data_IF_898670496640
#
_entry.id   IF_898670496640
#
_cell.length_a   1.000
_cell.length_b   1.000
_cell.length_c   1.000
_cell.angle_alpha   90.00
_cell.angle_beta   90.00
_cell.angle_gamma   90.00
#
_symmetry.space_group_name_H-M   'P 1'
#
loop_
_entity.id
_entity.type
_entity.pdbx_description
1 polymer ?
#
# COMPACT_ATOMS: atom_id res chain seq x y z
N UNK A 1 11.55 17.95 -2.51
CA UNK A 1 13.23 18.39 -2.59
C UNK A 1 14.22 16.89 -2.43
N UNK A 2 14.92 17.25 -3.64
CA UNK A 2 15.90 15.72 -3.88
C UNK A 2 16.91 16.07 -2.68
N UNK A 3 17.18 15.08 -1.66
CA UNK A 3 18.64 15.21 -0.76
C UNK A 3 19.63 14.44 -1.82
N UNK A 4 20.87 15.35 -1.89
CA UNK A 4 22.22 14.50 -2.50
C UNK A 4 22.81 14.03 -1.08
N UNK A 5 22.88 13.37 -1.52
CA UNK A 5 24.12 11.92 -0.44
C UNK A 5 25.32 11.85 -0.73
N UNK A 6 26.21 11.65 -0.08
CA UNK A 6 27.73 11.07 -0.71
C UNK A 6 27.71 9.56 -0.17
N UNK A 7 27.86 8.89 -1.20
CA UNK A 7 27.92 7.57 -0.79
C UNK A 7 29.37 6.95 -0.77
N UNK A 8 29.37 7.11 0.70
CA UNK A 8 31.21 6.84 1.80
C UNK A 8 30.82 5.15 1.27
N UNK A 9 30.19 4.08 1.39
CA UNK A 9 30.41 2.71 1.55
C UNK A 9 30.59 2.24 -0.43
N UNK A 10 31.06 1.03 -0.23
CA UNK A 10 30.79 0.21 -1.57
C UNK A 10 30.05 -0.55 -1.33
N UNK A 11 29.14 -0.70 -2.41
CA UNK A 11 27.82 -1.86 -2.68
C UNK A 11 28.65 -2.89 -2.41
N UNK A 12 27.70 -3.94 -1.54
CA UNK A 12 27.79 -5.39 -1.93
C UNK A 12 27.69 -6.03 -2.98
N UNK A 13 28.27 -7.18 -3.62
CA UNK A 13 27.81 -7.79 -5.11
C UNK A 13 26.55 -8.31 -4.77
N UNK A 14 25.95 -8.87 -3.57
CA UNK A 14 24.95 -9.68 -3.37
C UNK A 14 24.01 -8.39 -3.05
N UNK A 15 22.61 -8.51 -3.36
CA UNK A 15 22.17 -7.65 -1.98
C UNK A 15 21.19 -8.16 -1.17
N UNK A 16 20.83 -8.07 -0.21
CA UNK A 16 19.40 -7.99 0.84
C UNK A 16 18.40 -8.35 0.82
N UNK A 17 17.43 -8.92 0.63
CA UNK A 17 16.22 -8.86 0.13
C UNK A 17 15.27 -8.69 1.51
N UNK A 18 14.70 -8.11 1.77
CA UNK A 18 13.53 -8.06 2.72
C UNK A 18 12.25 -8.14 2.27
N UNK A 19 11.98 -9.57 2.28
CA UNK A 19 10.14 -9.80 1.88
C UNK A 19 9.69 -9.39 2.12
N UNK A 20 9.58 -9.07 3.70
CA UNK A 20 8.44 -8.20 4.67
C UNK A 20 7.94 -7.23 3.79
N UNK A 21 8.71 -6.36 3.11
CA UNK A 21 8.36 -5.21 2.25
C UNK A 21 8.91 -4.61 1.01
N UNK A 22 9.30 -5.92 0.32
CA UNK A 22 9.73 -6.30 -1.25
C UNK A 22 10.96 -5.89 -1.30
N UNK A 23 11.31 -4.89 -0.57
CA UNK A 23 12.80 -4.08 -1.25
C UNK A 23 14.08 -4.99 -1.21
N UNK A 24 15.32 -4.43 -1.79
CA UNK A 24 16.86 -4.69 -1.29
C UNK A 24 17.59 -3.58 -1.03
N UNK A 25 18.77 -4.28 -0.63
CA UNK A 25 19.65 -2.71 -0.06
C UNK A 25 20.79 -4.04 -0.92
N UNK A 26 21.81 -3.21 -1.34
CA UNK A 26 23.36 -3.23 -1.33
C UNK A 26 24.10 -2.27 -0.20
N UNK A 27 24.25 -1.21 -0.17
CA UNK A 27 25.16 -0.53 0.56
C UNK A 27 24.50 0.19 1.77
N UNK A 28 25.10 0.82 2.50
CA UNK A 28 24.66 1.46 4.02
C UNK A 28 23.65 2.47 3.38
N UNK A 29 23.80 3.24 2.48
CA UNK A 29 22.62 4.69 2.25
C UNK A 29 21.45 3.91 1.86
N UNK A 30 21.67 3.11 0.83
CA UNK A 30 20.29 2.27 0.61
C UNK A 30 19.87 1.61 1.74
N UNK A 31 20.33 1.15 2.84
CA UNK A 31 19.59 1.21 4.32
C UNK A 31 19.47 1.89 4.85
N UNK A 32 19.67 2.76 5.31
CA UNK A 32 19.58 4.12 5.89
C UNK A 32 18.50 5.03 5.07
N UNK A 33 17.96 5.07 3.65
CA UNK A 33 16.70 5.24 2.88
C UNK A 33 15.74 4.09 3.22
N UNK A 34 15.75 3.21 3.28
CA UNK A 34 14.58 1.88 4.06
C UNK A 34 14.76 2.13 5.42
N UNK A 35 15.22 2.62 6.46
CA UNK A 35 15.11 2.96 7.61
C UNK A 35 13.95 4.59 7.85
N UNK A 36 14.36 5.46 6.66
CA UNK A 36 13.54 6.82 6.82
C UNK A 36 12.54 6.58 6.28
N UNK A 37 11.83 5.63 5.47
CA UNK A 37 10.58 4.88 5.04
C UNK A 37 10.05 4.24 5.67
N UNK A 38 10.72 3.32 6.64
CA UNK A 38 10.41 1.96 6.69
C UNK A 38 10.41 1.96 8.42
N UNK A 39 10.76 3.25 9.07
CA UNK A 39 11.04 2.79 10.20
C UNK A 39 10.22 2.51 11.00
N UNK A 40 8.59 2.53 10.47
CA UNK A 40 7.99 1.26 11.64
C UNK A 40 8.05 0.19 11.77
N UNK A 41 8.40 -0.28 10.49
CA UNK A 41 8.16 -1.86 10.24
C UNK A 41 9.91 -2.15 10.99
N UNK A 42 10.92 -1.35 11.07
CA UNK A 42 11.93 -1.58 12.17
C UNK A 42 11.46 -1.36 13.66
N UNK A 43 10.75 -0.92 13.96
CA UNK A 43 10.90 -0.27 14.82
C UNK A 43 9.48 -1.83 15.56
N UNK A 44 8.97 -2.44 14.68
CA UNK A 44 7.85 -3.33 14.81
C UNK A 44 8.70 -4.88 15.19
N UNK A 45 9.36 -4.97 14.28
CA UNK A 45 10.37 -6.40 13.42
C UNK A 45 11.53 -6.93 14.46
N UNK A 46 12.37 -5.45 14.35
CA UNK A 46 13.45 -5.51 14.79
C UNK A 46 14.44 -5.83 13.69
N UNK A 47 15.59 -5.93 14.14
CA UNK A 47 16.34 -6.83 12.69
C UNK A 47 16.97 -7.77 13.05
N UNK A 48 16.18 -8.84 12.79
CA UNK A 48 16.48 -10.44 12.66
C UNK A 48 17.51 -10.81 12.55
N UNK A 49 17.71 -12.13 13.07
CA UNK A 49 19.40 -12.70 12.94
C UNK A 49 20.04 -12.79 11.19
N UNK A 50 19.14 -12.72 10.09
CA UNK A 50 19.86 -12.54 9.43
C UNK A 50 20.41 -11.24 8.36
N UNK A 51 19.57 -10.94 8.70
CA UNK A 51 19.91 -9.21 8.74
C UNK A 51 21.18 -8.18 9.16
N UNK A 52 21.05 -8.77 10.53
CA UNK A 52 22.00 -8.70 11.47
C UNK A 52 23.68 -9.30 10.89
N UNK A 53 23.31 -10.39 10.59
CA UNK A 53 24.76 -11.24 9.40
C UNK A 53 25.08 -10.88 8.08
N UNK A 54 23.95 -9.95 7.60
CA UNK A 54 24.35 -9.22 6.22
C UNK A 54 24.97 -8.07 6.45
N UNK A 55 24.46 -7.39 7.51
CA UNK A 55 24.90 -5.77 7.84
C UNK A 55 26.41 -6.41 7.94
N UNK A 56 26.75 -7.34 8.77
CA UNK A 56 28.32 -7.36 9.46
C UNK A 56 29.34 -8.00 8.52
N UNK A 57 28.87 -8.75 7.87
CA UNK A 57 29.68 -9.80 6.94
C UNK A 57 29.79 -8.86 5.33
N UNK A 58 28.25 -8.37 4.83
CA UNK A 58 28.73 -7.83 3.49
C UNK A 58 29.08 -5.83 3.99
N UNK A 59 28.66 -5.23 5.03
CA UNK A 59 28.58 -3.95 4.96
C UNK A 59 29.31 -3.32 5.86
N UNK A 60 30.47 -4.71 6.30
CA UNK A 60 30.97 -4.38 7.99
C UNK A 60 30.23 -3.07 8.98
N UNK A 61 28.88 -3.27 9.26
CA UNK A 61 28.21 -2.76 10.19
C UNK A 61 27.60 -3.86 11.46
N UNK A 62 28.00 -3.38 12.74
CA UNK A 62 27.98 -4.53 13.82
C UNK A 62 26.69 -3.91 14.61
N UNK A 63 25.86 -4.54 14.49
CA UNK A 63 24.29 -4.37 15.52
C UNK A 63 24.78 -4.97 16.61
N UNK A 64 24.92 -4.43 17.59
CA UNK A 64 25.40 -5.18 19.15
C UNK A 64 23.90 -5.23 19.52
N UNK A 65 22.94 -4.72 19.79
CA UNK A 65 21.18 -4.72 20.53
C UNK A 65 20.42 -5.50 19.89
N UNK A 66 19.68 -6.23 20.76
CA UNK A 66 18.76 -6.68 20.56
C UNK A 66 17.46 -5.71 21.03
N UNK A 67 17.49 -4.51 21.25
CA UNK A 67 16.99 -3.88 21.39
C UNK A 67 16.46 -3.22 19.95
N UNK A 68 15.03 -2.92 19.15
CA UNK A 68 14.70 -2.15 17.87
C UNK A 68 15.24 -0.97 17.99
N UNK A 69 15.27 -0.29 18.82
CA UNK A 69 15.72 1.21 19.14
C UNK A 69 16.64 1.67 18.97
N UNK A 70 17.67 0.69 19.98
CA UNK A 70 18.88 0.98 19.65
C UNK A 70 19.87 0.05 18.64
N UNK A 71 19.03 -0.41 18.22
CA UNK A 71 19.55 -1.18 16.78
C UNK A 71 19.36 0.12 15.52
N UNK A 72 18.19 0.50 15.93
CA UNK A 72 17.90 1.51 15.06
C UNK A 72 19.71 2.51 15.22
N UNK A 73 19.25 3.07 15.93
CA UNK A 73 19.92 4.27 16.38
C UNK A 73 21.41 3.79 16.26
N UNK A 74 22.25 2.52 16.33
CA UNK A 74 23.55 2.04 16.22
C UNK A 74 23.42 2.53 14.14
N UNK A 75 22.16 2.11 13.58
CA UNK A 75 22.81 2.27 12.31
C UNK A 75 22.50 3.33 11.88
N UNK A 76 21.92 4.38 11.77
CA UNK A 76 21.77 5.96 11.87
C UNK A 76 23.43 6.64 12.90
N UNK A 77 23.87 6.19 12.77
CA UNK A 77 24.80 6.67 14.13
C UNK A 77 26.72 6.15 13.35
N UNK A 78 26.75 5.25 12.19
CA UNK A 78 27.50 4.41 11.88
C UNK A 78 28.43 5.31 10.97
N UNK A 79 27.95 5.69 9.59
CA UNK A 79 28.64 6.44 8.90
C UNK A 79 27.72 7.81 8.54
N UNK A 80 27.88 8.68 7.57
CA UNK A 80 27.56 9.65 7.06
C UNK A 80 26.50 9.81 6.41
N UNK A 81 25.63 9.34 6.53
CA UNK A 81 24.01 9.70 6.00
C UNK A 81 23.18 10.64 5.89
N UNK A 82 22.95 10.52 7.36
CA UNK A 82 21.93 12.02 8.02
C UNK A 82 22.83 12.98 8.55
N UNK A 83 23.35 14.10 8.61
CA UNK A 83 23.01 15.35 8.95
C UNK A 83 22.74 15.74 10.44
N UNK A 84 23.70 16.28 11.23
CA UNK A 84 23.58 16.49 12.42
C UNK A 84 21.60 16.38 13.38
N UNK A 85 21.24 17.50 12.08
CA UNK A 85 19.92 18.31 12.31
C UNK A 85 19.08 17.12 12.07
N UNK A 86 19.30 16.38 10.89
CA UNK A 86 18.71 15.06 10.17
C UNK A 86 18.34 13.73 11.74
N UNK A 87 19.54 13.63 12.14
CA UNK A 87 20.08 12.60 13.36
C UNK A 87 18.68 13.04 14.70
N UNK A 88 18.89 14.65 14.86
CA UNK A 88 17.85 14.91 15.75
C UNK A 88 16.78 14.83 15.47
N UNK A 89 16.12 15.04 14.51
CA UNK A 89 14.69 15.06 13.80
C UNK A 89 14.23 13.51 13.88
N UNK A 90 15.14 12.19 13.17
CA UNK A 90 15.06 10.97 13.15
C UNK A 90 15.03 10.29 14.51
N UNK A 91 15.81 10.62 15.71
CA UNK A 91 15.83 10.43 16.67
C UNK A 91 14.39 10.62 17.45
N UNK A 92 13.94 12.02 17.54
CA UNK A 92 12.54 12.66 17.88
C UNK A 92 11.54 11.76 17.40
N UNK A 93 11.44 11.36 16.03
CA UNK A 93 10.35 10.47 15.18
C UNK A 93 10.65 9.24 15.95
N UNK A 94 11.91 8.98 16.46
CA UNK A 94 11.70 7.79 17.18
C UNK A 94 11.40 6.99 18.04
N UNK A 95 11.84 8.26 19.15
CA UNK A 95 10.93 8.34 20.58
C UNK A 95 9.61 8.26 20.53
N UNK A 96 9.12 9.59 19.93
CA UNK A 96 7.54 9.64 19.20
C UNK A 96 7.07 8.40 19.11
N UNK A 97 7.35 8.09 17.86
CA UNK A 97 7.04 6.66 17.29
C UNK A 97 6.65 5.21 18.52
N UNK A 98 7.89 5.37 19.50
CA UNK A 98 8.10 4.27 20.18
C UNK A 98 7.20 4.22 21.50
N UNK A 99 6.95 5.13 21.73
CA UNK A 99 6.03 5.73 23.06
C UNK A 99 4.54 5.86 22.65
N UNK A 100 4.10 5.35 21.05
CA UNK A 100 2.77 4.76 20.89
C UNK A 100 2.27 3.49 21.45
N UNK A 101 0.88 3.76 21.63
CA UNK A 101 0.11 2.18 21.78
C UNK A 101 0.79 1.04 20.69
N UNK A 102 -0.16 -0.39 21.40
CA UNK A 102 0.42 -1.35 20.58
C UNK A 102 -0.34 -1.12 19.39
N UNK A 103 -1.72 -0.50 19.46
CA UNK A 103 -2.50 -0.66 18.42
C UNK A 103 -2.03 0.36 17.24
N UNK A 104 -1.80 1.70 18.00
CA UNK A 104 -1.56 3.13 17.31
C UNK A 104 -0.24 2.65 16.26
N UNK A 105 0.64 2.02 16.84
CA UNK A 105 2.17 1.22 16.05
C UNK A 105 1.75 0.60 15.07
N UNK A 106 0.70 -0.61 15.22
CA UNK A 106 -0.04 -1.38 14.18
C UNK A 106 -1.06 -0.81 13.23
N UNK A 107 -1.59 0.33 13.64
CA UNK A 107 -2.30 0.92 12.36
C UNK A 107 -1.51 1.91 11.45
N UNK A 108 0.14 2.20 12.26
CA UNK A 108 1.03 3.17 11.52
C UNK A 108 1.83 1.68 10.67
N UNK A 109 1.92 0.45 11.10
CA UNK A 109 2.77 -0.35 10.04
C UNK A 109 1.49 -0.73 9.07
N UNK A 110 0.36 -0.77 9.29
CA UNK A 110 -0.96 -0.79 7.70
C UNK A 110 -0.61 -0.04 7.06
N UNK A 111 -0.93 1.14 7.32
CA UNK A 111 -0.80 2.44 6.90
C UNK A 111 0.52 2.50 6.46
N UNK A 112 1.59 2.49 6.72
CA UNK A 112 2.85 2.22 5.90
C UNK A 112 2.89 1.25 4.33
N UNK A 113 2.16 0.01 4.79
CA UNK A 113 2.12 -0.93 3.72
C UNK A 113 1.54 -0.66 2.84
N UNK A 114 0.01 0.46 2.69
CA UNK A 114 -0.62 1.21 1.76
C UNK A 114 -0.31 2.00 1.08
N UNK A 115 0.78 2.37 2.02
CA UNK A 115 1.05 3.80 1.08
C UNK A 115 2.40 3.03 0.06
N UNK A 116 3.13 1.96 0.42
CA UNK A 116 3.71 1.43 -0.33
C UNK A 116 3.28 0.22 -1.39
N UNK A 117 2.07 0.30 -1.58
CA UNK A 117 1.19 -0.89 -2.41
C UNK A 117 1.12 -1.52 -1.91
N UNK A 118 1.63 -2.61 -0.66
CA UNK A 118 1.42 -3.26 0.00
C UNK A 118 0.22 -4.23 0.34
N UNK A 119 -0.77 -4.03 -0.47
CA UNK A 119 -2.09 -4.15 -0.18
C UNK A 119 -2.75 -5.43 0.67
N UNK A 120 -2.05 -6.69 0.57
CA UNK A 120 -2.41 -7.75 1.35
C UNK A 120 -1.87 -7.88 2.76
N UNK A 121 -0.63 -7.35 2.77
CA UNK A 121 0.28 -6.97 3.89
C UNK A 121 -0.49 -6.20 4.72
N UNK A 122 -1.33 -4.20 4.26
CA UNK A 122 -1.71 -3.92 4.66
C UNK A 122 -3.25 -4.52 5.00
N UNK A 123 -3.79 -4.85 4.37
CA UNK A 123 -4.77 -5.62 4.76
C UNK A 123 -4.87 -6.38 5.92
N UNK A 124 -4.21 -7.22 6.04
CA UNK A 124 -3.74 -8.25 7.35
C UNK A 124 -3.04 -7.23 8.33
N UNK A 125 -2.39 -6.27 8.14
CA UNK A 125 -2.07 -5.72 9.51
C UNK A 125 -3.08 -4.96 10.17
N UNK A 126 -3.90 -4.18 9.26
CA UNK A 126 -5.31 -4.07 9.76
C UNK A 126 -6.29 -4.83 10.14
N UNK A 127 -6.68 -6.18 9.62
CA UNK A 127 -7.31 -7.00 10.60
C UNK A 127 -6.84 -7.14 11.92
N UNK A 128 -5.40 -7.26 11.86
CA UNK A 128 -4.91 -7.48 12.97
C UNK A 128 -5.00 -6.61 14.54
N UNK A 129 -5.56 -5.44 14.14
CA UNK A 129 -6.27 -4.40 14.74
C UNK A 129 -7.17 -5.16 16.43
N UNK A 130 -8.03 -6.31 15.56
CA UNK A 130 -9.20 -6.74 16.58
C UNK A 130 -8.62 -7.32 17.57
N UNK A 131 -7.06 -7.87 17.49
CA UNK A 131 -6.52 -9.07 18.34
C UNK A 131 -5.45 -8.26 19.17
N UNK A 132 -5.02 -7.07 18.90
CA UNK A 132 -3.90 -6.05 19.62
C UNK A 132 -4.29 -5.00 20.40
N UNK A 133 -3.39 -5.58 22.09
CA UNK A 133 -4.07 -4.57 22.88
C UNK A 133 -4.14 -2.70 23.10
N UNK A 134 -5.25 -2.61 23.61
CA UNK A 134 -5.61 -0.81 23.33
C UNK A 134 -6.38 -0.55 22.05
N UNK A 135 -6.99 0.39 22.35
CA UNK A 135 -8.24 1.18 21.18
C UNK A 135 -7.82 2.71 21.02
N UNK A 136 -8.17 2.34 19.32
CA UNK A 136 -7.73 3.36 18.67
C UNK A 136 -9.37 4.02 18.85
N UNK A 137 -9.30 5.84 18.68
CA UNK A 137 -10.40 6.56 18.61
C UNK A 137 -11.21 6.73 17.64
N UNK A 138 -12.75 6.98 17.49
CA UNK A 138 -13.28 6.98 16.31
C UNK A 138 -12.72 7.03 15.03
N UNK A 139 -12.20 8.23 14.87
CA UNK A 139 -11.89 9.02 13.42
C UNK A 139 -10.68 7.61 13.40
N UNK A 140 -10.16 7.23 13.85
CA UNK A 140 -8.92 6.46 13.01
C UNK A 140 -9.56 5.18 13.28
N UNK A 141 -10.77 4.51 13.79
CA UNK A 141 -11.34 3.60 12.79
C UNK A 141 -12.20 3.63 12.00
N UNK A 142 -12.36 4.61 11.88
CA UNK A 142 -12.91 5.51 10.61
C UNK A 142 -11.98 5.05 9.22
N UNK A 143 -10.71 5.34 9.45
CA UNK A 143 -9.85 5.74 8.31
C UNK A 143 -9.09 4.07 8.13
N UNK A 144 -9.18 3.69 9.57
CA UNK A 144 -8.75 1.82 9.34
C UNK A 144 -9.71 1.43 8.18
N UNK A 145 -10.79 1.19 8.72
CA UNK A 145 -11.99 1.18 7.85
C UNK A 145 -12.24 1.04 6.27
N UNK A 146 -12.02 2.87 5.73
CA UNK A 146 -11.45 3.25 4.50
C UNK A 146 -10.38 2.55 4.17
N UNK A 147 -9.31 2.43 4.94
CA UNK A 147 -8.27 1.92 4.01
C UNK A 147 -8.06 0.34 3.71
N UNK A 148 -9.01 -0.71 4.60
CA UNK A 148 -9.19 -2.02 4.38
C UNK A 148 -9.93 -1.85 3.03
N UNK A 149 -10.99 -1.26 3.14
CA UNK A 149 -11.91 -0.84 1.55
C UNK A 149 -11.06 -0.58 0.33
N UNK A 150 -9.97 0.00 0.71
CA UNK A 150 -9.41 0.55 -0.46
C UNK A 150 -8.59 -0.73 -0.87
N UNK A 151 -7.62 -0.90 -0.02
CA UNK A 151 -6.88 -2.20 -0.28
C UNK A 151 -7.65 -3.32 -0.60
N UNK A 152 -8.91 -3.84 -0.46
CA UNK A 152 -9.73 -4.78 -1.30
C UNK A 152 -10.04 -4.65 -2.69
N UNK A 153 -10.68 -2.94 -2.80
CA UNK A 153 -10.80 -2.63 -3.89
C UNK A 153 -9.88 -2.60 -4.95
N UNK A 154 -8.56 -2.21 -4.34
CA UNK A 154 -7.13 -2.52 -5.19
C UNK A 154 -7.02 -3.95 -5.87
N UNK A 155 -7.38 -5.16 -4.94
CA UNK A 155 -7.51 -6.49 -5.03
C UNK A 155 -8.25 -7.35 -5.87
N UNK A 156 -9.60 -6.41 -6.37
CA UNK A 156 -10.89 -6.47 -7.07
C UNK A 156 -12.25 -7.58 -6.12
N UNK A 157 -11.57 -7.62 -4.89
CA UNK A 157 -12.47 -7.62 -3.68
C UNK A 157 -13.90 -6.83 -3.49
N UNK A 158 -14.40 -6.81 -4.62
CA UNK A 158 -15.24 -5.31 -4.17
C UNK A 158 -16.37 -5.66 -3.43
N UNK A 159 -16.80 -7.05 -2.69
CA UNK A 159 -17.98 -7.39 -2.01
C UNK A 159 -17.61 -6.69 -0.34
N UNK A 160 -16.35 -7.35 -0.24
CA UNK A 160 -15.75 -7.00 1.00
C UNK A 160 -14.87 -5.43 1.28
N UNK A 161 -14.41 -4.69 -0.13
CA UNK A 161 -14.55 -3.23 -0.27
C UNK A 161 -16.06 -2.49 0.38
N UNK A 162 -17.02 -2.66 -0.20
CA UNK A 162 -18.15 -2.66 0.37
C UNK A 162 -18.69 -2.68 1.49
N UNK A 163 -18.64 -3.74 2.25
CA UNK A 163 -18.94 -4.43 3.79
C UNK A 163 -17.89 -3.27 4.34
N UNK A 164 -16.65 -2.85 3.98
CA UNK A 164 -15.36 -2.26 4.95
C UNK A 164 -16.10 -0.78 5.18
N UNK A 165 -16.51 -0.08 3.83
CA UNK A 165 -16.86 1.15 3.73
C UNK A 165 -18.25 1.43 4.55
N UNK A 166 -19.09 0.52 4.08
CA UNK A 166 -20.84 0.50 5.02
C UNK A 166 -20.25 0.62 6.44
N UNK A 167 -19.03 -0.35 7.46
CA UNK A 167 -18.81 -0.13 8.18
C UNK A 167 -18.17 1.25 8.54
N UNK A 168 -17.29 1.74 7.92
CA UNK A 168 -16.78 2.81 7.91
C UNK A 168 -17.99 4.22 8.19
N UNK A 169 -19.21 4.05 7.25
CA UNK A 169 -19.98 5.08 7.17
C UNK A 169 -21.06 4.76 8.12
N UNK A 170 -21.46 3.79 8.90
CA UNK A 170 -22.14 3.51 10.62
C UNK A 170 -21.21 3.89 11.08
N UNK A 171 -20.30 4.44 11.54
CA UNK A 171 -19.87 5.30 12.88
C UNK A 171 -19.58 6.92 12.22
N UNK A 172 -19.34 7.36 11.15
CA UNK A 172 -20.05 8.43 10.78
C UNK A 172 -19.78 8.70 9.25
N UNK A 173 -20.93 9.45 8.91
CA UNK A 173 -21.11 9.86 7.28
C UNK A 173 -20.07 10.23 7.06
N UNK A 174 -19.37 9.99 5.89
CA UNK A 174 -18.53 10.88 5.06
C UNK A 174 -18.66 10.80 3.59
N UNK A 175 -18.83 11.90 2.95
CA UNK A 175 -18.91 11.91 1.43
C UNK A 175 -17.67 11.03 0.39
N UNK A 176 -16.80 11.10 0.80
CA UNK A 176 -15.73 10.71 0.55
C UNK A 176 -15.99 8.83 0.56
N UNK A 177 -16.67 8.76 1.48
CA UNK A 177 -16.48 6.70 1.89
C UNK A 177 -17.67 6.63 1.10
N UNK A 178 -18.88 7.42 1.03
CA UNK A 178 -19.89 7.45 0.13
C UNK A 178 -19.77 7.41 -1.52
N UNK A 179 -18.72 8.39 -1.77
CA UNK A 179 -18.27 7.86 -2.99
C UNK A 179 -17.47 6.82 -3.16
N UNK A 180 -16.50 6.25 -2.54
CA UNK A 180 -16.25 4.66 -2.58
C UNK A 180 -16.88 3.74 -2.34
N UNK A 181 -18.26 3.56 -1.56
CA UNK A 181 -18.72 2.49 -1.24
C UNK A 181 -19.52 2.37 -2.72
N UNK A 182 -20.52 3.58 -3.19
CA UNK A 182 -21.05 3.48 -4.50
C UNK A 182 -20.40 2.91 -5.58
N UNK A 183 -18.55 3.37 -5.78
CA UNK A 183 -18.05 2.94 -6.90
C UNK A 183 -17.74 1.29 -6.61
N UNK A 184 -17.27 0.88 -5.57
CA UNK A 184 -17.37 -0.32 -5.15
C UNK A 184 -18.36 -1.26 -5.38
N UNK A 185 -19.86 -0.93 -4.95
CA UNK A 185 -21.12 -1.58 -5.37
C UNK A 185 -21.25 -1.84 -6.67
N UNK A 186 -20.70 0.22 -7.66
CA UNK A 186 -21.04 -0.15 -8.83
C UNK A 186 -19.94 -1.75 -9.97
N UNK A 187 -19.20 -1.46 -8.89
CA UNK A 187 -17.80 -2.75 -9.52
C UNK A 187 -17.95 -4.25 -9.25
N UNK A 188 -18.99 -4.40 -8.09
CA UNK A 188 -19.26 -5.82 -7.75
C UNK A 188 -20.22 -6.06 -8.21
N UNK A 189 -21.58 -5.84 -9.17
CA UNK A 189 -22.80 -6.18 -9.23
C UNK A 189 -23.55 -5.09 -10.42
N UNK A 190 -24.65 -5.92 -10.53
CA UNK A 190 -25.69 -5.15 -11.50
C UNK A 190 -26.11 -3.89 -11.03
N UNK A 191 -27.57 -3.29 -11.60
CA UNK A 191 -28.15 -2.43 -11.35
C UNK A 191 -29.12 -2.51 -9.86
N UNK A 192 -29.38 -3.83 -10.17
CA UNK A 192 -30.09 -4.19 -8.46
C UNK A 192 -29.58 -4.56 -7.92
N UNK A 193 -28.25 -5.48 -7.82
CA UNK A 193 -27.48 -5.52 -6.40
C UNK A 193 -26.78 -3.79 -5.83
N UNK A 194 -26.67 -3.09 -6.85
CA UNK A 194 -26.38 -1.36 -6.27
C UNK A 194 -27.39 -0.83 -6.06
N UNK A 195 -28.87 -0.67 -6.10
CA UNK A 195 -29.56 -0.29 -5.38
C UNK A 195 -30.12 -0.98 -4.55
N UNK A 196 -30.16 -2.51 -3.84
CA UNK A 196 -29.80 -2.56 -2.65
C UNK A 196 -28.68 -2.80 -1.64
N UNK A 197 -27.69 -1.89 -2.14
CA UNK A 197 -26.37 -1.73 -1.58
C UNK A 197 -26.51 -0.16 -1.23
N UNK A 198 -27.52 1.06 -1.97
CA UNK A 198 -27.48 1.83 -1.17
C UNK A 198 -28.82 1.64 -0.43
N UNK A 199 -30.02 1.04 -0.71
CA UNK A 199 -31.11 1.09 0.49
C UNK A 199 -30.21 0.39 2.00
N UNK A 200 -28.82 -0.18 1.94
CA UNK A 200 -28.44 -0.26 3.20
C UNK A 200 -27.57 1.21 4.09
N UNK A 201 -27.46 1.85 3.41
CA UNK A 201 -26.81 3.16 3.49
C UNK A 201 -27.70 4.18 3.50
N UNK A 202 -29.27 3.79 3.53
CA UNK A 202 -29.88 4.58 3.86
C UNK A 202 -30.47 5.84 2.54
N UNK A 203 -29.74 5.89 1.40
CA UNK A 203 -30.39 6.04 0.05
C UNK A 203 -31.62 5.68 -0.26
N UNK A 204 -31.94 6.64 -0.77
CA UNK A 204 -33.27 6.78 -1.60
C UNK A 204 -33.06 5.90 -3.03
N UNK A 205 -34.27 5.60 -3.53
CA UNK A 205 -33.66 4.77 -4.78
C UNK A 205 -33.76 5.43 -6.00
N UNK A 206 -33.91 6.70 -5.99
CA UNK A 206 -33.93 7.69 -7.40
C UNK A 206 -32.68 8.28 -6.86
N UNK A 207 -32.18 8.46 -5.82
CA UNK A 207 -30.43 8.96 -6.02
C UNK A 207 -29.96 8.18 -6.49
N UNK A 208 -29.89 6.68 -5.67
CA UNK A 208 -29.07 5.65 -6.37
C UNK A 208 -28.93 5.36 -7.65
N UNK A 209 -30.37 5.59 -8.54
CA UNK A 209 -30.49 5.47 -10.20
C UNK A 209 -29.70 6.60 -10.50
N UNK A 210 -29.71 7.83 -10.02
CA UNK A 210 -29.28 9.05 -10.74
C UNK A 210 -27.49 8.47 -10.63
N UNK A 211 -26.97 8.49 -9.11
CA UNK A 211 -25.85 8.10 -8.83
C UNK A 211 -25.30 6.35 -10.19
N UNK A 212 -25.82 5.67 -10.27
CA UNK A 212 -26.13 4.79 -11.29
C UNK A 212 -25.37 5.19 -12.63
N UNK A 213 -26.32 5.92 -13.08
CA UNK A 213 -26.39 6.40 -14.26
C UNK A 213 -24.98 7.69 -14.71
N UNK A 214 -24.90 8.32 -13.58
CA UNK A 214 -23.76 9.16 -13.67
C UNK A 214 -22.18 8.27 -13.79
N UNK A 215 -22.11 6.88 -12.88
CA UNK A 215 -21.51 6.31 -13.47
C UNK A 215 -21.27 5.69 -14.70
N UNK A 216 -22.16 5.40 -15.08
CA UNK A 216 -22.70 4.67 -16.12
C UNK A 216 -21.73 5.60 -17.66
N UNK A 217 -22.66 6.98 -17.38
CA UNK A 217 -21.87 7.44 -18.24
C UNK A 217 -20.32 7.68 -18.58
N UNK A 218 -20.13 8.09 -17.01
CA UNK A 218 -18.07 8.30 -16.63
C UNK A 218 -17.65 7.11 -17.29
N UNK A 219 -18.26 5.95 -17.46
CA UNK A 219 -17.59 4.77 -18.17
C UNK A 219 -17.53 4.64 -19.23
N UNK A 220 -18.55 5.12 -20.37
CA UNK A 220 -18.64 5.49 -21.82
C UNK A 220 -17.41 6.87 -22.19
N UNK A 221 -16.99 7.25 -21.66
CA UNK A 221 -15.91 8.28 -21.53
C UNK A 221 -14.80 7.71 -21.41
N UNK A 222 -14.04 6.97 -20.35
CA UNK A 222 -12.98 6.14 -20.01
C UNK A 222 -12.91 5.14 -21.39
N UNK A 223 -14.30 4.33 -22.18
CA UNK A 223 -13.97 4.11 -23.40
C UNK A 223 -13.18 4.45 -24.14
N UNK A 224 -13.42 5.69 -24.19
CA UNK A 224 -12.59 6.54 -25.60
C UNK A 224 -11.23 7.16 -25.20
N UNK A 225 -11.13 6.49 -24.38
CA UNK A 225 -8.96 6.81 -23.50
C UNK A 225 -8.44 5.97 -24.51
N UNK A 226 -7.09 6.82 -25.12
CA UNK A 226 -6.12 5.72 -25.57
C UNK A 226 -5.86 3.98 -25.50
N UNK A 227 -5.85 4.13 -24.28
CA UNK A 227 -5.79 2.81 -23.19
C UNK A 227 -6.62 1.76 -23.84
N UNK A 228 -7.92 2.42 -23.89
CA UNK A 228 -9.32 1.36 -24.64
C UNK A 228 -9.09 1.00 -25.88
N UNK A 229 -8.43 1.91 -26.61
CA UNK A 229 -8.02 1.79 -28.31
C UNK A 229 -7.32 0.54 -28.48
N UNK A 230 -6.18 0.08 -27.78
CA UNK A 230 -5.55 -0.54 -27.55
C UNK A 230 -6.23 -1.60 -27.35
N UNK A 231 -7.10 -1.88 -26.31
CA UNK A 231 -7.85 -3.43 -26.06
C UNK A 231 -8.83 -3.42 -27.41
N UNK A 232 -9.65 -2.28 -28.01
CA UNK A 232 -10.41 -2.15 -28.99
C UNK A 232 -9.42 -3.23 -30.17
N UNK A 233 -8.17 -2.52 -30.65
CA UNK A 233 -7.49 -3.34 -31.54
C UNK A 233 -7.57 -4.98 -31.64
N UNK A 234 -7.26 -4.95 -30.30
CA UNK A 234 -7.14 -6.42 -30.02
C UNK A 234 -8.34 -7.26 -30.39
N UNK A 235 -9.43 -7.07 -29.55
CA UNK A 235 -10.68 -7.01 -30.06
C UNK A 235 -11.18 -7.60 -31.64
N UNK A 236 -10.32 -6.42 -32.24
CA UNK A 236 -10.61 -6.01 -33.66
C UNK A 236 -10.11 -7.48 -34.19
N UNK A 237 -8.75 -7.87 -34.16
CA UNK A 237 -8.38 -9.08 -34.94
C UNK A 237 -8.81 -10.45 -34.53
N UNK A 238 -9.01 -10.07 -33.16
CA UNK A 238 -9.73 -11.54 -32.81
C UNK A 238 -10.75 -11.72 -33.47
N UNK A 239 -11.88 -10.98 -33.98
CA UNK A 239 -13.21 -10.67 -34.23
C UNK A 239 -12.35 -11.32 -36.10
N UNK A 240 -11.69 -10.85 -36.62
CA UNK A 240 -10.87 -11.28 -37.98
C UNK A 240 -10.16 -12.50 -38.01
N UNK A 241 -9.88 -13.26 -36.85
CA UNK A 241 -9.14 -14.68 -36.81
C UNK A 241 -7.72 -14.37 -37.57
N UNK A 242 -7.52 -13.43 -36.92
CA UNK A 242 -5.67 -12.92 -37.30
C UNK A 242 -5.14 -13.18 -36.08
N UNK A 243 -4.81 -14.46 -35.94
CA UNK A 243 -4.19 -15.36 -34.49
C UNK A 243 -2.74 -14.32 -34.44
N UNK A 244 -2.25 -14.14 -34.81
CA UNK A 244 -0.57 -13.65 -35.37
C UNK A 244 -0.76 -12.61 -34.88
N UNK A 245 -1.48 -11.46 -35.02
CA UNK A 245 -1.50 -9.66 -34.69
C UNK A 245 -2.31 -10.18 -33.29
N UNK A 246 -3.35 -10.47 -33.50
CA UNK A 246 -3.74 -10.65 -31.78
C UNK A 246 -3.39 -11.49 -30.49
N UNK A 247 -2.45 -12.38 -30.87
CA UNK A 247 -1.46 -12.50 -29.77
C UNK A 247 0.13 -11.44 -29.47
N UNK A 248 0.39 -10.99 -30.41
CA UNK A 248 1.21 -10.30 -30.77
C UNK A 248 0.91 -8.76 -29.66
N UNK A 249 -0.74 -9.06 -29.61
CA UNK A 249 -0.72 -7.40 -28.98
C UNK A 249 -1.07 -8.10 -27.55
N UNK A 250 -1.74 -9.15 -27.50
CA UNK A 250 -2.24 -9.20 -25.83
C UNK A 250 -0.82 -9.43 -24.97
N UNK A 251 0.18 -9.97 -25.63
CA UNK A 251 1.32 -10.37 -25.14
C UNK A 251 2.45 -8.94 -24.70
N UNK A 252 1.83 -7.82 -25.34
CA UNK A 252 2.54 -6.61 -25.20
C UNK A 252 1.63 -5.98 -24.04
N UNK A 253 0.28 -5.93 -24.05
CA UNK A 253 -0.59 -5.26 -22.89
C UNK A 253 -0.41 -6.32 -21.92
N UNK A 254 -0.53 -7.64 -21.92
CA UNK A 254 -0.24 -8.34 -20.88
C UNK A 254 0.80 -8.01 -20.09
N UNK A 255 1.98 -8.20 -20.88
CA UNK A 255 3.48 -7.74 -20.60
C UNK A 255 3.44 -6.35 -19.79
N UNK A 256 2.96 -4.89 -20.21
CA UNK A 256 3.10 -3.66 -19.35
C UNK A 256 2.30 -4.02 -17.98
N UNK A 257 1.25 -4.66 -18.32
CA UNK A 257 0.44 -4.81 -17.33
C UNK A 257 0.95 -5.99 -16.10
N UNK A 258 1.67 -7.07 -16.07
CA UNK A 258 2.36 -7.54 -15.68
C UNK A 258 3.25 -6.94 -14.70
N UNK A 259 3.65 -6.26 -15.53
CA UNK A 259 5.18 -5.41 -15.08
C UNK A 259 5.21 -4.19 -14.01
N UNK A 260 3.77 -3.63 -14.66
CA UNK A 260 2.99 -2.66 -13.62
C UNK A 260 2.60 -3.36 -12.26
N UNK A 261 1.89 -4.47 -12.18
CA UNK A 261 1.48 -5.63 -11.11
C UNK A 261 2.88 -5.93 -10.47
N UNK A 262 3.90 -5.88 -10.77
CA UNK A 262 5.04 -6.29 -10.24
C UNK A 262 5.62 -5.38 -9.92
N UNK A 263 5.47 -4.20 -10.26
CA UNK A 263 5.81 -3.06 -9.82
C UNK A 263 5.51 -3.04 -8.33
N UNK A 264 3.96 -3.15 -8.42
CA UNK A 264 2.98 -2.89 -6.83
C UNK A 264 3.46 -4.24 -6.14
N UNK A 265 3.83 -5.18 -6.37
CA UNK A 265 4.05 -6.37 -5.53
C UNK A 265 5.46 -6.91 -5.35
N UNK A 266 6.20 -6.59 -5.82
CA UNK A 266 7.69 -6.22 -5.50
C UNK A 266 8.27 -4.77 -4.64
#
# INVERSE_FOLDING_TARGET
>A
MSKIVLCETKPAKVPYKIAKIGRSFQSYEEFCWLLEHYLIFFLTEGFEYPLKNYLKEKLDIVIKSDDAVQQVKEVINYYNYFTSDEKIQFQQKLRTTYLYSAAKKQKLLADMYLKHQLYVRALIAYQKLETVSGKLNAAEQIQVLYHMGLCQSRMFCFEEAKESFAMALRIKEDKQIQEAYFTAAYLAGDEEAFLEAGRRISFDEDQCKMIYQNIKEREKEVFQKEEFDKLGKIDYHRKKADENITRRLIKTTLGKWKDEYKAQTI
#
